data_IF_777707990540
#
_entry.id   IF_777707990540
#
_cell.length_a   1.000
_cell.length_b   1.000
_cell.length_c   1.000
_cell.angle_alpha   90.00
_cell.angle_beta   90.00
_cell.angle_gamma   90.00
#
_symmetry.space_group_name_H-M   'P 1'
#
loop_
_entity.id
_entity.type
_entity.pdbx_description
1 polymer ?
#
# COMPACT_ATOMS: atom_id res chain seq x y z
N UNK A 1 -20.88 25.97 -0.45
CA UNK A 1 -20.97 24.84 -1.11
C UNK A 1 -21.02 24.19 -2.31
N UNK A 2 -19.93 24.19 -2.55
CA UNK A 2 -19.76 23.44 -4.30
C UNK A 2 -19.98 22.29 -4.26
N UNK A 3 -21.50 21.88 -4.86
CA UNK A 3 -21.49 20.28 -4.98
C UNK A 3 -20.44 19.57 -5.86
N UNK A 4 -20.18 19.00 -5.47
CA UNK A 4 -18.98 17.62 -6.22
C UNK A 4 -19.72 17.15 -7.00
N UNK A 5 -19.67 17.60 -8.12
CA UNK A 5 -20.71 16.80 -9.44
C UNK A 5 -20.38 15.31 -9.16
N UNK A 6 -21.66 15.05 -9.63
CA UNK A 6 -21.56 13.42 -9.39
C UNK A 6 -21.12 12.91 -10.99
N UNK A 7 -19.86 11.73 -10.61
CA UNK A 7 -19.23 11.19 -11.87
C UNK A 7 -20.42 10.87 -12.58
N UNK A 8 -21.06 10.65 -13.76
CA UNK A 8 -21.84 9.99 -14.57
C UNK A 8 -20.91 8.82 -15.27
N UNK A 9 -21.46 8.09 -15.94
CA UNK A 9 -21.25 7.06 -16.76
C UNK A 9 -20.88 7.43 -18.23
N UNK A 10 -20.89 8.72 -18.65
CA UNK A 10 -21.36 9.24 -19.91
C UNK A 10 -20.00 9.89 -19.93
N UNK A 11 -19.57 10.70 -18.95
CA UNK A 11 -18.45 11.55 -18.52
C UNK A 11 -17.41 10.92 -18.52
N UNK A 12 -17.35 9.72 -17.66
CA UNK A 12 -16.14 9.23 -17.54
C UNK A 12 -15.58 8.25 -18.95
N UNK A 13 -17.15 8.11 -19.87
CA UNK A 13 -16.61 7.56 -20.91
C UNK A 13 -16.07 8.88 -21.52
N UNK A 14 -16.61 10.00 -21.77
CA UNK A 14 -15.81 10.99 -22.52
C UNK A 14 -14.91 11.47 -22.44
N UNK A 15 -14.10 11.11 -21.20
CA UNK A 15 -12.85 11.17 -20.58
C UNK A 15 -11.90 10.17 -20.85
N UNK A 16 -12.20 8.65 -21.03
CA UNK A 16 -11.24 7.58 -21.57
C UNK A 16 -11.51 7.57 -22.39
N UNK A 17 -11.85 8.29 -23.11
CA UNK A 17 -11.62 8.49 -24.86
C UNK A 17 -11.35 9.56 -25.24
N UNK A 18 -10.95 10.41 -25.20
CA UNK A 18 -10.55 12.12 -24.97
C UNK A 18 -9.00 11.88 -24.97
N UNK A 19 -8.36 11.08 -23.86
CA UNK A 19 -7.22 10.68 -23.02
C UNK A 19 -6.77 9.40 -22.98
N UNK A 20 -5.49 8.97 -22.68
CA UNK A 20 -5.19 7.71 -22.16
C UNK A 20 -5.49 7.17 -20.50
N UNK A 21 -6.39 6.33 -20.76
CA UNK A 21 -6.67 5.89 -19.05
C UNK A 21 -5.13 6.45 -17.85
N UNK A 22 -3.81 5.95 -17.76
CA UNK A 22 -2.83 6.11 -17.58
C UNK A 22 -2.85 7.81 -17.27
N UNK A 23 -3.45 8.78 -18.08
CA UNK A 23 -3.45 10.17 -17.62
C UNK A 23 -5.03 10.94 -16.67
N UNK A 24 -5.99 10.00 -17.11
CA UNK A 24 -7.50 9.71 -16.48
C UNK A 24 -7.46 9.13 -15.10
N UNK A 25 -6.88 8.18 -14.86
CA UNK A 25 -6.89 7.79 -13.57
C UNK A 25 -6.30 8.43 -12.35
N UNK A 26 -5.54 9.42 -12.20
CA UNK A 26 -4.79 10.10 -11.37
C UNK A 26 -5.50 11.31 -11.01
N UNK A 27 -6.79 11.82 -12.02
CA UNK A 27 -8.02 12.64 -11.76
C UNK A 27 -8.55 11.97 -10.59
N UNK A 28 -8.48 10.94 -10.39
CA UNK A 28 -9.57 10.24 -9.62
C UNK A 28 -8.93 9.37 -7.96
N UNK A 29 -7.31 9.47 -8.28
CA UNK A 29 -6.44 9.12 -6.74
C UNK A 29 -6.38 7.47 -7.23
N UNK A 30 -6.50 7.01 -8.22
CA UNK A 30 -6.77 5.18 -8.30
C UNK A 30 -5.52 4.93 -9.69
N UNK A 31 -5.12 3.58 -9.73
CA UNK A 31 -4.34 3.33 -10.49
C UNK A 31 -5.23 3.10 -11.66
N UNK A 32 -4.54 2.93 -12.96
CA UNK A 32 -5.05 2.83 -14.64
C UNK A 32 -5.74 1.49 -14.57
N UNK A 33 -5.30 0.39 -13.48
CA UNK A 33 -5.97 -1.10 -13.42
C UNK A 33 -7.17 -0.92 -12.59
N UNK A 34 -7.60 -0.04 -11.76
CA UNK A 34 -8.26 0.19 -10.81
C UNK A 34 -9.86 0.88 -11.54
N UNK A 35 -8.95 2.15 -13.04
CA UNK A 35 -10.37 2.58 -13.20
C UNK A 35 -10.59 1.70 -14.19
N UNK A 36 -9.35 0.84 -14.96
CA UNK A 36 -9.91 -0.21 -15.99
C UNK A 36 -10.94 -1.21 -15.40
N UNK A 37 -10.91 -1.52 -14.53
CA UNK A 37 -12.22 -1.99 -13.62
C UNK A 37 -13.12 -1.56 -13.20
N UNK A 38 -13.52 0.03 -12.73
CA UNK A 38 -14.45 0.47 -13.18
C UNK A 38 -15.61 0.52 -13.97
N UNK A 39 -14.56 0.78 -15.08
CA UNK A 39 -15.10 1.23 -16.88
C UNK A 39 -15.72 -0.49 -16.50
N UNK A 40 -15.17 -1.35 -16.71
CA UNK A 40 -15.47 -3.07 -16.83
C UNK A 40 -17.07 -2.97 -16.19
N UNK A 41 -16.97 -2.98 -15.36
CA UNK A 41 -17.98 -2.78 -14.06
C UNK A 41 -19.14 -2.28 -14.40
N UNK A 42 -18.95 -1.12 -15.70
CA UNK A 42 -20.45 -0.36 -15.80
C UNK A 42 -20.18 -0.46 -17.05
N UNK A 43 -19.90 -1.15 -17.49
CA UNK A 43 -20.07 -1.38 -19.26
C UNK A 43 -19.86 -0.26 -19.92
N UNK A 44 -18.90 0.74 -19.36
CA UNK A 44 -17.80 1.48 -20.23
C UNK A 44 -16.80 0.87 -21.11
N UNK A 45 -17.09 1.26 -22.68
CA UNK A 45 -15.62 0.52 -23.48
C UNK A 45 -15.01 1.51 -23.44
N UNK A 46 -13.66 0.65 -23.44
CA UNK A 46 -12.39 1.41 -23.62
C UNK A 46 -11.50 1.43 -24.86
N UNK A 47 -10.82 2.64 -25.12
CA UNK A 47 -10.23 2.49 -25.89
C UNK A 47 -9.00 1.36 -26.40
N UNK A 48 -9.02 0.34 -27.51
CA UNK A 48 -8.33 -1.06 -27.60
C UNK A 48 -6.78 -0.67 -27.50
N UNK A 49 -5.85 -1.51 -27.14
CA UNK A 49 -4.41 -1.55 -27.69
C UNK A 49 -4.26 -0.89 -28.61
N UNK A 50 -3.09 -0.08 -28.55
CA UNK A 50 -2.55 0.24 -29.66
C UNK A 50 -3.68 1.64 -30.36
N UNK A 51 -4.33 2.11 -29.58
CA UNK A 51 -5.36 2.82 -30.42
C UNK A 51 -4.56 4.63 -30.18
N UNK A 52 -4.06 5.16 -28.87
CA UNK A 52 -3.62 6.26 -29.29
C UNK A 52 -2.44 6.25 -29.77
N UNK A 53 -1.56 5.36 -30.17
CA UNK A 53 -0.66 4.85 -31.08
C UNK A 53 -0.89 5.28 -32.83
N UNK A 54 -2.21 4.88 -32.95
CA UNK A 54 -2.73 5.41 -33.82
C UNK A 54 -3.51 6.77 -34.54
N UNK A 55 -3.69 7.47 -33.28
CA UNK A 55 -3.95 9.02 -33.33
C UNK A 55 -2.52 9.86 -33.61
N UNK A 56 -1.81 9.05 -32.74
CA UNK A 56 -0.50 9.86 -32.94
C UNK A 56 0.49 9.64 -34.09
N UNK A 57 -0.20 8.51 -34.78
CA UNK A 57 0.33 8.39 -36.57
C UNK A 57 -0.49 9.19 -37.14
N UNK A 58 -1.38 10.04 -36.41
CA UNK A 58 -2.63 10.66 -37.85
C UNK A 58 -3.45 9.89 -38.42
N UNK A 59 -3.51 8.43 -37.84
CA UNK A 59 -5.10 7.86 -38.03
C UNK A 59 -6.18 8.20 -37.32
N UNK A 60 -7.55 7.85 -37.63
CA UNK A 60 -8.84 7.93 -36.51
C UNK A 60 -9.42 6.64 -36.67
N UNK A 61 -8.68 5.90 -35.68
CA UNK A 61 -9.63 4.60 -35.32
C UNK A 61 -10.84 4.92 -34.90
N UNK A 62 -12.02 4.10 -35.27
CA UNK A 62 -13.08 4.34 -34.57
C UNK A 62 -13.67 4.05 -33.25
N UNK A 63 -14.18 5.02 -32.56
CA UNK A 63 -14.29 4.93 -31.17
C UNK A 63 -15.97 4.18 -30.92
N UNK A 64 -15.53 2.97 -30.17
CA UNK A 64 -16.46 2.21 -29.75
C UNK A 64 -17.70 2.96 -28.62
N UNK A 65 -19.02 2.88 -29.40
CA UNK A 65 -20.08 3.70 -28.98
C UNK A 65 -20.62 3.39 -27.41
N UNK A 66 -21.10 4.08 -26.52
CA UNK A 66 -21.43 4.04 -25.45
C UNK A 66 -22.63 3.06 -25.41
N UNK A 67 -23.12 1.66 -24.72
CA UNK A 67 -24.29 0.78 -25.18
C UNK A 67 -24.53 1.30 -23.71
N UNK A 68 -26.24 1.39 -24.27
CA UNK A 68 -27.25 1.20 -23.50
C UNK A 68 -27.42 0.67 -22.26
N UNK A 69 -27.38 1.02 -21.09
CA UNK A 69 -27.44 0.56 -20.10
C UNK A 69 -28.39 1.19 -19.00
N UNK A 70 -29.78 1.20 -19.01
CA UNK A 70 -31.08 1.00 -18.02
C UNK A 70 -30.51 1.06 -16.90
N UNK A 71 -29.82 0.35 -16.47
CA UNK A 71 -29.80 0.13 -14.76
C UNK A 71 -28.53 0.87 -14.33
N UNK A 72 -27.89 2.24 -15.38
CA UNK A 72 -26.85 3.20 -14.60
C UNK A 72 -27.70 4.36 -15.48
N UNK A 73 -28.30 4.71 -15.62
CA UNK A 73 -28.98 5.94 -16.46
C UNK A 73 -29.17 6.85 -14.96
N UNK A 74 -29.08 7.00 -13.64
CA UNK A 74 -29.25 7.79 -12.95
C UNK A 74 -27.95 7.23 -11.47
N UNK A 75 -26.94 6.32 -12.29
CA UNK A 75 -25.86 6.35 -10.74
C UNK A 75 -24.97 7.46 -10.76
N UNK A 76 -24.90 7.45 -10.23
CA UNK A 76 -23.43 7.87 -9.79
C UNK A 76 -22.41 7.39 -9.79
N UNK A 77 -21.58 7.06 -10.59
CA UNK A 77 -19.98 6.23 -10.42
C UNK A 77 -19.49 6.04 -9.03
N UNK A 78 -18.90 5.43 -8.17
CA UNK A 78 -18.09 5.44 -6.76
C UNK A 78 -16.77 5.91 -7.13
N UNK A 79 -16.74 6.98 -7.79
CA UNK A 79 -15.35 8.10 -7.94
C UNK A 79 -15.97 9.51 -7.12
N UNK A 80 -14.75 9.60 -6.85
CA UNK A 80 -14.57 11.60 -6.58
C UNK A 80 -13.54 12.05 -7.41
N UNK A 81 -13.43 12.96 -7.81
CA UNK A 81 -12.14 13.67 -7.82
C UNK A 81 -11.35 14.11 -6.42
N UNK A 82 -10.34 13.77 -6.26
CA UNK A 82 -9.32 14.52 -4.97
C UNK A 82 -9.48 16.07 -5.39
N UNK A 83 -9.57 16.73 -4.39
CA UNK A 83 -9.68 18.14 -4.01
C UNK A 83 -8.48 18.69 -4.70
N UNK A 84 -7.43 17.84 -4.23
CA UNK A 84 -6.35 18.57 -5.04
C UNK A 84 -5.49 18.12 -6.53
N UNK A 85 -6.16 17.79 -6.94
CA UNK A 85 -5.76 17.56 -8.79
C UNK A 85 -6.23 18.72 -9.53
N UNK A 86 -5.10 19.28 -9.49
CA UNK A 86 -5.23 20.19 -11.04
C UNK A 86 -4.56 19.59 -12.45
N UNK A 87 -5.91 19.71 -13.09
CA UNK A 87 -5.84 18.87 -14.77
C UNK A 87 -4.39 19.97 -15.21
N UNK A 88 -4.48 21.19 -15.11
CA UNK A 88 -3.64 22.02 -15.41
C UNK A 88 -1.83 21.89 -15.44
N UNK A 89 -1.63 21.44 -13.89
CA UNK A 89 -0.55 21.09 -13.17
C UNK A 89 0.00 19.51 -12.90
N UNK A 90 0.38 19.09 -13.95
CA UNK A 90 0.45 17.73 -13.46
C UNK A 90 1.64 17.05 -12.72
N UNK A 91 2.94 18.76 -13.01
CA UNK A 91 3.85 18.74 -11.69
C UNK A 91 3.66 19.17 -10.23
N UNK A 92 2.86 19.10 -9.93
CA UNK A 92 2.00 19.46 -8.50
C UNK A 92 2.83 18.22 -7.85
N UNK A 93 2.30 16.76 -8.05
CA UNK A 93 3.05 15.76 -7.40
C UNK A 93 4.91 16.07 -7.39
N UNK A 94 5.51 16.72 -8.03
CA UNK A 94 6.57 16.56 -7.95
C UNK A 94 7.09 17.86 -7.24
N UNK A 95 6.47 19.33 -7.21
CA UNK A 95 6.69 20.28 -6.18
C UNK A 95 6.09 19.97 -5.08
N UNK A 96 4.90 18.94 -5.08
CA UNK A 96 4.58 18.77 -3.76
C UNK A 96 5.89 18.15 -2.58
N UNK A 97 6.98 17.35 -3.42
CA UNK A 97 8.05 16.70 -2.68
C UNK A 97 9.02 17.31 -1.92
N UNK A 98 9.07 18.43 -3.48
CA UNK A 98 10.11 19.43 -3.00
C UNK A 98 9.72 20.40 -2.18
N UNK A 99 8.68 20.71 -1.70
CA UNK A 99 8.11 21.55 -0.66
C UNK A 99 8.07 20.72 0.60
N UNK A 100 8.11 19.10 0.63
CA UNK A 100 7.72 18.56 1.91
C UNK A 100 9.41 18.75 2.42
N UNK A 101 10.04 18.47 1.16
CA UNK A 101 11.73 18.69 1.80
C UNK A 101 11.85 19.79 2.02
N UNK A 102 11.34 21.15 1.95
CA UNK A 102 11.75 22.32 2.78
C UNK A 102 10.70 22.49 3.96
N UNK A 103 9.95 22.23 3.86
CA UNK A 103 9.40 22.16 5.40
C UNK A 103 9.39 21.30 6.45
N UNK A 104 9.85 20.07 6.18
CA UNK A 104 10.17 18.77 7.20
C UNK A 104 11.93 19.15 7.13
N UNK A 105 12.85 19.40 6.87
CA UNK A 105 14.24 19.48 6.37
C UNK A 105 14.45 17.83 5.88
N UNK A 106 15.96 17.82 6.06
CA UNK A 106 16.58 16.41 6.10
C UNK A 106 16.25 15.78 7.38
N UNK A 107 15.58 14.51 7.09
CA UNK A 107 15.64 13.30 8.59
C UNK A 107 17.03 12.06 7.71
N UNK A 108 18.30 12.75 8.80
CA UNK A 108 19.22 11.94 8.44
C UNK A 108 18.41 10.73 9.50
N UNK A 109 19.49 9.61 8.95
CA UNK A 109 19.01 8.07 9.65
C UNK A 109 20.94 7.67 10.05
N UNK A 110 20.80 7.79 11.49
CA UNK A 110 22.17 7.16 12.25
C UNK A 110 22.60 5.92 11.82
N UNK A 111 23.68 5.49 12.00
CA UNK A 111 24.20 4.13 11.96
C UNK A 111 24.08 3.74 12.42
N UNK A 112 24.33 4.22 13.97
CA UNK A 112 23.86 3.09 14.93
C UNK A 112 22.74 3.75 15.84
N UNK A 113 22.09 2.91 17.15
CA UNK A 113 21.04 2.94 17.18
C UNK A 113 21.45 3.79 18.48
N UNK A 114 21.62 4.81 18.83
CA UNK A 114 22.11 5.58 19.99
C UNK A 114 20.67 6.08 20.76
N UNK A 115 20.43 6.18 22.33
CA UNK A 115 19.11 6.51 22.90
C UNK A 115 18.12 6.32 22.22
N UNK A 116 17.66 5.13 21.61
CA UNK A 116 16.25 4.88 21.21
C UNK A 116 15.35 5.07 21.89
N UNK A 117 14.05 5.66 21.26
CA UNK A 117 12.85 5.89 22.06
C UNK A 117 11.93 4.54 22.16
N UNK A 118 11.57 4.91 23.52
CA UNK A 118 11.09 4.10 24.82
C UNK A 118 10.17 3.05 23.85
N UNK A 119 9.87 3.19 22.79
CA UNK A 119 8.82 1.84 21.82
C UNK A 119 9.80 1.01 20.85
N UNK A 120 10.82 1.55 20.52
CA UNK A 120 11.80 0.77 19.46
C UNK A 120 13.43 -0.05 20.76
N UNK A 121 13.20 0.75 22.01
CA UNK A 121 13.62 0.12 22.86
C UNK A 121 12.87 -1.40 23.33
N UNK A 122 11.20 -1.32 23.34
CA UNK A 122 11.22 -2.41 23.91
C UNK A 122 11.30 -3.81 22.41
N UNK A 123 10.98 -2.59 21.47
CA UNK A 123 10.72 -3.45 20.10
C UNK A 123 11.90 -3.84 19.95
N UNK A 124 12.85 -3.79 20.19
CA UNK A 124 14.56 -3.98 19.64
C UNK A 124 14.63 -5.62 20.89
N UNK A 125 14.11 -5.51 22.19
CA UNK A 125 14.61 -6.38 22.70
C UNK A 125 13.80 -7.36 22.52
N UNK A 126 12.67 -7.20 22.11
CA UNK A 126 11.00 -8.76 21.92
C UNK A 126 11.60 -9.49 20.12
N UNK A 127 12.22 -8.35 19.83
CA UNK A 127 12.51 -8.56 17.78
C UNK A 127 13.69 -9.44 18.05
N UNK A 128 14.62 -9.74 19.04
CA UNK A 128 15.83 -10.22 19.29
C UNK A 128 15.50 -11.87 19.86
N UNK A 129 14.68 -11.38 20.81
CA UNK A 129 14.59 -12.96 21.49
C UNK A 129 14.46 -14.20 20.22
N UNK A 130 14.88 -15.25 21.14
CA UNK A 130 15.45 -16.48 20.04
C UNK A 130 14.03 -17.13 19.84
N UNK A 131 12.77 -17.28 20.61
CA UNK A 131 11.75 -18.07 20.78
C UNK A 131 10.80 -16.86 19.61
N UNK A 132 10.14 -17.72 18.96
CA UNK A 132 8.63 -18.12 18.64
C UNK A 132 7.83 -17.29 18.06
N UNK A 133 8.68 -16.11 17.21
CA UNK A 133 7.35 -14.77 16.42
C UNK A 133 7.69 -14.56 15.37
N UNK A 134 8.16 -15.95 14.79
CA UNK A 134 8.16 -15.90 13.32
C UNK A 134 7.07 -16.35 12.33
N UNK A 135 6.28 -16.20 12.00
CA UNK A 135 5.38 -16.56 10.77
C UNK A 135 4.96 -17.23 9.66
N UNK A 136 4.60 -17.54 9.12
CA UNK A 136 4.82 -18.91 8.23
C UNK A 136 5.18 -17.96 7.03
N UNK A 137 6.05 -16.62 6.71
CA UNK A 137 6.32 -15.80 5.47
C UNK A 137 8.03 -15.63 6.52
N UNK A 138 8.68 -15.97 7.31
CA UNK A 138 9.72 -16.06 7.54
C UNK A 138 9.83 -15.06 8.45
N UNK A 139 8.86 -13.82 8.97
CA UNK A 139 8.96 -12.67 9.31
C UNK A 139 8.61 -12.35 10.60
N UNK A 140 9.37 -11.99 11.39
CA UNK A 140 9.40 -11.62 12.57
C UNK A 140 7.96 -10.16 13.34
N UNK A 141 7.48 -10.45 13.79
CA UNK A 141 6.39 -9.72 14.21
C UNK A 141 5.88 -10.04 15.85
N UNK A 142 6.06 -9.03 16.58
CA UNK A 142 5.76 -9.55 17.85
C UNK A 142 4.53 -8.63 18.95
N UNK A 143 3.72 -9.17 19.18
CA UNK A 143 2.17 -8.92 19.57
C UNK A 143 2.97 -7.97 21.08
N UNK A 144 1.93 -6.89 21.05
CA UNK A 144 1.72 -5.95 22.81
C UNK A 144 2.18 -4.74 22.41
N UNK A 145 2.95 -4.28 23.11
CA UNK A 145 3.31 -2.84 23.82
C UNK A 145 4.19 -2.64 22.89
N UNK A 146 4.43 -2.84 21.51
CA UNK A 146 5.95 -2.61 20.81
C UNK A 146 5.61 -1.68 19.21
N UNK A 147 6.16 -1.08 18.80
CA UNK A 147 6.07 -1.00 17.55
C UNK A 147 5.98 -1.72 16.60
N UNK A 148 4.75 -1.31 15.44
CA UNK A 148 3.86 -2.71 14.62
C UNK A 148 5.41 -2.79 13.46
N UNK A 149 5.93 -3.64 13.46
CA UNK A 149 7.39 -4.43 12.71
C UNK A 149 6.79 -5.93 12.27
N UNK A 150 7.18 -5.57 10.94
CA UNK A 150 7.04 -7.47 10.41
C UNK A 150 7.91 -7.34 9.49
N UNK A 151 9.08 -7.98 10.07
CA UNK A 151 10.11 -7.95 9.40
C UNK A 151 11.30 -9.68 9.53
N UNK A 152 12.51 -10.09 9.00
CA UNK A 152 13.18 -10.99 8.96
C UNK A 152 14.73 -10.31 10.45
N UNK A 153 15.03 -11.20 10.76
CA UNK A 153 16.46 -11.18 11.48
C UNK A 153 16.96 -10.85 10.67
N UNK A 154 17.70 -10.54 9.90
CA UNK A 154 18.68 -9.76 8.76
C UNK A 154 18.23 -8.10 8.87
N UNK A 155 16.89 -7.99 8.71
CA UNK A 155 16.14 -6.80 8.58
C UNK A 155 15.84 -5.94 10.03
N UNK A 156 16.04 -6.38 11.07
CA UNK A 156 15.63 -6.30 12.41
C UNK A 156 16.59 -4.99 12.74
N UNK A 157 17.96 -4.44 12.66
CA UNK A 157 18.47 -3.26 12.61
C UNK A 157 18.30 -2.01 11.94
N UNK A 158 18.40 -2.76 10.68
CA UNK A 158 17.95 -1.38 10.09
C UNK A 158 16.48 -0.97 9.95
N UNK A 159 15.27 -1.67 10.25
CA UNK A 159 14.48 -1.53 10.67
C UNK A 159 14.02 -0.69 11.94
N UNK A 160 14.78 -0.66 12.96
CA UNK A 160 14.92 -0.20 14.61
C UNK A 160 15.51 1.03 14.20
N UNK A 161 16.50 1.42 13.31
CA UNK A 161 17.14 2.34 12.90
C UNK A 161 15.95 3.87 12.54
N UNK A 162 15.72 3.05 11.03
CA UNK A 162 14.21 3.67 10.66
C UNK A 162 13.15 3.99 11.39
N UNK A 163 12.62 3.10 12.30
CA UNK A 163 11.43 3.23 12.80
C UNK A 163 12.19 4.44 13.89
N UNK A 164 13.06 4.28 14.85
CA UNK A 164 13.55 5.22 15.74
C UNK A 164 13.31 6.60 14.93
N UNK A 165 14.24 6.76 13.89
CA UNK A 165 14.38 8.08 13.31
C UNK A 165 13.10 8.76 13.17
N UNK A 166 12.18 7.40 12.74
CA UNK A 166 10.56 8.37 12.17
C UNK A 166 9.84 8.55 13.24
N UNK A 167 9.82 7.90 14.24
CA UNK A 167 9.32 8.16 15.86
C UNK A 167 9.89 9.51 15.99
N UNK A 168 10.56 10.15 16.23
CA UNK A 168 11.58 11.32 16.36
C UNK A 168 11.03 12.36 15.78
N UNK A 169 11.05 12.05 14.71
CA UNK A 169 10.87 13.10 13.26
C UNK A 169 9.19 13.62 13.59
N UNK A 170 8.33 12.52 13.54
CA UNK A 170 6.81 12.93 13.60
C UNK A 170 6.52 13.26 14.83
N UNK A 171 7.37 13.00 15.71
CA UNK A 171 7.20 13.91 17.30
C UNK A 171 7.87 15.74 16.98
N UNK A 172 8.86 15.58 16.54
CA UNK A 172 9.27 17.22 16.20
C UNK A 172 8.13 17.78 15.79
N UNK A 173 7.14 17.11 14.59
CA UNK A 173 6.05 17.66 14.09
C UNK A 173 4.93 17.73 14.94
N UNK A 174 5.32 17.47 16.46
CA UNK A 174 3.91 17.67 17.33
C UNK A 174 2.97 16.13 17.51
N UNK A 175 3.04 15.47 16.68
CA UNK A 175 2.35 14.12 16.56
C UNK A 175 2.75 13.86 17.78
N UNK A 176 1.87 12.44 18.14
CA UNK A 176 2.31 11.69 19.73
C UNK A 176 2.15 10.37 18.20
N UNK A 177 3.02 8.92 18.81
CA UNK A 177 3.13 7.81 18.49
C UNK A 177 2.82 6.50 19.66
N UNK A 178 2.16 6.47 19.78
CA UNK A 178 1.65 5.23 20.98
C UNK A 178 1.20 3.62 20.11
N UNK A 179 0.88 2.91 21.15
CA UNK A 179 0.92 1.71 20.94
C UNK A 179 -0.73 1.13 21.77
N UNK A 180 -1.47 0.67 20.75
CA UNK A 180 -2.82 0.27 21.15
C UNK A 180 -2.78 -1.66 21.57
N UNK A 181 -2.46 -1.27 22.32
CA UNK A 181 -2.49 -2.67 23.26
C UNK A 181 -3.63 -3.70 23.22
N UNK A 182 -4.35 -3.55 22.85
CA UNK A 182 -5.77 -4.46 22.67
C UNK A 182 -5.63 -5.14 21.34
N UNK A 183 -5.82 -4.01 20.31
CA UNK A 183 -5.42 -4.28 18.82
C UNK A 183 -4.04 -4.51 18.50
N UNK A 184 -3.13 -4.73 19.08
CA UNK A 184 -1.85 -4.95 18.50
C UNK A 184 -1.06 -4.08 17.61
N UNK A 185 -1.57 -2.94 17.65
CA UNK A 185 -1.23 -1.93 16.74
C UNK A 185 -0.42 -0.44 17.03
N UNK A 186 0.19 -0.14 16.18
CA UNK A 186 0.90 1.28 16.18
C UNK A 186 -0.24 2.16 15.86
N UNK A 187 -0.05 3.23 16.36
CA UNK A 187 -1.12 4.69 16.47
C UNK A 187 -0.04 6.09 16.22
N UNK A 188 -0.25 6.76 15.12
CA UNK A 188 0.04 8.10 15.02
C UNK A 188 -1.00 9.17 14.99
N UNK A 189 -1.07 10.04 15.74
CA UNK A 189 -2.16 11.19 15.90
C UNK A 189 -1.50 12.57 16.09
N UNK A 190 -2.48 13.27 15.76
CA UNK A 190 -2.36 15.05 16.16
C UNK A 190 -3.63 15.48 16.54
N UNK A 191 -3.84 16.09 17.99
CA UNK A 191 -5.09 16.70 18.18
C UNK A 191 -5.91 15.08 18.44
N UNK A 192 -6.93 14.90 17.58
CA UNK A 192 -8.29 13.74 17.79
C UNK A 192 -8.25 13.03 16.93
N UNK A 193 -7.33 12.57 15.95
CA UNK A 193 -6.89 12.80 14.72
C UNK A 193 -5.80 11.08 15.14
N UNK A 194 -6.70 10.06 14.91
CA UNK A 194 -5.32 8.93 14.92
C UNK A 194 -5.05 7.83 13.77
N UNK A 195 -3.79 7.32 13.12
CA UNK A 195 -4.00 6.80 11.99
C UNK A 195 -3.05 5.68 12.61
N UNK A 196 -3.00 4.59 11.87
CA UNK A 196 -2.26 3.24 12.03
C UNK A 196 -0.85 3.45 11.21
N UNK A 197 0.41 3.25 12.05
CA UNK A 197 1.21 2.99 11.55
C UNK A 197 2.32 1.52 11.32
N UNK A 198 2.69 1.09 10.76
CA UNK A 198 3.43 -0.39 10.43
C UNK A 198 4.64 -0.10 9.64
N UNK A 199 5.99 -0.52 10.36
CA UNK A 199 7.17 -1.18 9.27
C UNK A 199 7.06 -2.80 8.60
N UNK A 200 7.13 -2.92 7.48
CA UNK A 200 7.07 -4.27 7.02
C UNK A 200 8.05 -4.91 5.83
N UNK A 201 8.77 -5.68 5.96
CA UNK A 201 9.69 -6.13 4.36
C UNK A 201 8.55 -6.54 3.45
N UNK A 202 8.96 -6.56 2.50
CA UNK A 202 8.46 -6.62 1.39
C UNK A 202 8.89 -8.43 1.09
N UNK A 203 7.85 -9.44 1.20
CA UNK A 203 8.17 -10.76 0.56
C UNK A 203 7.79 -11.22 -0.89
N UNK A 204 8.53 -11.52 -1.77
CA UNK A 204 8.47 -11.99 -3.20
C UNK A 204 7.70 -13.31 -2.72
N UNK A 205 6.96 -13.76 -3.34
CA UNK A 205 6.16 -15.22 -3.38
C UNK A 205 6.65 -16.10 -4.72
N UNK A 206 7.41 -17.61 -4.77
CA UNK A 206 7.29 -17.79 -5.58
C UNK A 206 6.25 -19.10 -5.72
N UNK A 207 5.52 -19.61 -6.57
CA UNK A 207 4.86 -20.51 -6.61
C UNK A 207 5.74 -21.64 -6.40
N UNK A 208 5.74 -22.72 -5.58
CA UNK A 208 6.44 -24.05 -5.09
C UNK A 208 6.14 -24.98 -6.35
N UNK A 209 7.10 -25.71 -6.40
CA UNK A 209 7.11 -26.79 -7.59
C UNK A 209 6.88 -28.01 -6.58
N UNK A 210 6.00 -29.16 -6.73
CA UNK A 210 6.23 -30.16 -5.71
C UNK A 210 6.94 -30.84 -5.55
N UNK A 211 7.66 -31.29 -4.87
CA UNK A 211 9.09 -32.10 -4.84
C UNK A 211 8.70 -33.47 -4.99
N UNK A 212 9.56 -34.68 -5.57
CA UNK A 212 9.25 -35.86 -5.96
C UNK A 212 8.64 -36.62 -4.34
N UNK A 213 8.85 -36.28 -3.45
CA UNK A 213 8.84 -36.84 -1.85
C UNK A 213 7.10 -36.17 -1.48
N UNK A 214 6.83 -35.48 -1.61
CA UNK A 214 5.44 -34.73 -1.82
C UNK A 214 5.08 -35.53 -2.30
N UNK A 215 5.16 -35.49 -4.27
CA UNK A 215 3.99 -36.33 -4.82
C UNK A 215 4.06 -37.56 -4.27
N UNK A 216 5.07 -38.20 -4.14
CA UNK A 216 4.78 -39.94 -3.29
C UNK A 216 3.70 -39.96 -2.23
N UNK A 217 3.96 -38.71 -1.59
CA UNK A 217 3.12 -38.58 -0.36
C UNK A 217 1.74 -38.63 -0.79
N UNK A 218 1.63 -37.49 -1.36
CA UNK A 218 0.11 -37.36 -2.34
C UNK A 218 -0.70 -38.69 -3.13
N UNK A 219 0.46 -39.42 -3.47
CA UNK A 219 -0.11 -40.50 -4.45
C UNK A 219 -0.41 -41.91 -3.53
N UNK A 220 0.04 -41.64 -2.43
CA UNK A 220 0.26 -42.79 -1.25
C UNK A 220 -1.00 -42.26 -0.59
N UNK A 221 -1.69 -41.30 0.28
CA UNK A 221 -2.58 -40.35 0.11
C UNK A 221 -4.20 -40.89 -0.63
N UNK A 222 -3.79 -40.75 -1.83
CA UNK A 222 -4.61 -41.18 -2.76
C UNK A 222 -5.00 -42.80 -2.73
N UNK A 223 -4.00 -43.29 -2.71
CA UNK A 223 -4.32 -44.88 -2.51
C UNK A 223 -4.57 -45.33 -1.53
N UNK A 224 -4.69 -44.79 -0.15
CA UNK A 224 -5.30 -44.73 0.89
C UNK A 224 -6.45 -45.31 0.88
N UNK A 225 -7.25 -46.76 1.31
CA UNK A 225 -8.72 -46.94 1.78
C UNK A 225 -9.68 -46.13 2.60
N UNK A 226 -8.64 -45.51 4.06
CA UNK A 226 -9.33 -45.04 5.10
C UNK A 226 -8.55 -43.19 4.84
N UNK A 227 -8.75 -42.44 3.37
CA UNK A 227 -7.85 -41.40 2.98
C UNK A 227 -9.19 -40.54 3.67
N UNK A 228 -10.38 -40.28 3.83
CA UNK A 228 -11.82 -40.07 4.40
C UNK A 228 -11.98 -40.35 6.05
N UNK A 229 -10.99 -41.15 6.66
CA UNK A 229 -10.93 -41.51 7.77
C UNK A 229 -11.11 -40.13 9.41
N UNK A 230 -11.06 -39.73 10.15
CA UNK A 230 -10.95 -39.00 11.42
C UNK A 230 -9.38 -39.01 11.21
N UNK A 231 -8.67 -38.27 11.22
CA UNK A 231 -6.81 -38.53 11.56
C UNK A 231 -5.94 -38.51 10.03
N UNK A 232 -6.63 -38.68 9.38
CA UNK A 232 -6.15 -38.52 7.96
C UNK A 232 -6.50 -37.38 7.46
N UNK A 233 -4.95 -36.57 7.32
CA UNK A 233 -4.80 -35.13 6.53
C UNK A 233 -3.94 -35.12 5.61
N UNK A 234 -5.01 -34.97 4.52
CA UNK A 234 -4.20 -34.45 3.06
C UNK A 234 -2.87 -34.06 2.86
N UNK A 235 -1.69 -34.40 2.81
CA UNK A 235 -0.27 -33.98 2.48
C UNK A 235 -0.52 -32.85 1.54
N UNK A 236 -0.82 -31.40 1.94
CA UNK A 236 -0.74 -30.49 1.05
C UNK A 236 0.60 -29.62 1.17
N UNK A 237 1.66 -29.38 0.58
CA UNK A 237 2.43 -28.63 0.24
C UNK A 237 2.00 -27.56 0.10
N UNK A 238 2.56 -26.57 0.54
CA UNK A 238 2.39 -25.29 0.89
C UNK A 238 2.09 -24.66 -1.25
N UNK A 239 1.70 -23.92 -1.34
CA UNK A 239 1.18 -23.58 -2.53
C UNK A 239 2.46 -22.43 -3.14
N UNK A 240 3.02 -21.89 -2.21
CA UNK A 240 4.26 -20.52 -2.40
C UNK A 240 5.17 -20.94 -1.53
N UNK A 241 6.57 -20.69 -2.01
CA UNK A 241 7.61 -20.03 -1.11
C UNK A 241 7.87 -18.80 -0.97
N UNK A 242 7.87 -18.59 -0.03
CA UNK A 242 7.91 -16.76 0.43
C UNK A 242 9.29 -16.67 0.84
N UNK A 243 9.68 -15.61 0.00
CA UNK A 243 11.34 -14.87 -0.10
C UNK A 243 11.19 -13.60 0.93
N UNK A 244 12.00 -13.22 1.98
CA UNK A 244 12.03 -11.75 2.35
C UNK A 244 13.42 -11.55 1.14
N UNK A 245 12.76 -10.00 1.09
CA UNK A 245 13.84 -9.08 0.37
C UNK A 245 14.74 -7.72 0.53
N UNK A 246 14.69 -8.41 2.06
CA UNK A 246 15.22 -7.05 2.57
C UNK A 246 15.09 -5.66 2.47
N UNK A 247 13.70 -5.31 1.39
CA UNK A 247 13.26 -3.89 1.21
C UNK A 247 12.17 -3.89 2.24
N UNK A 248 12.28 -2.58 2.74
CA UNK A 248 11.41 -2.22 3.79
C UNK A 248 10.08 -1.19 3.46
N UNK A 249 9.43 -1.42 3.57
CA UNK A 249 7.93 -0.64 3.32
C UNK A 249 7.31 0.35 4.78
N UNK A 250 6.95 1.57 4.99
CA UNK A 250 6.30 1.77 5.60
C UNK A 250 4.94 2.28 5.29
N UNK A 251 3.94 1.65 5.82
CA UNK A 251 2.85 1.68 5.29
C UNK A 251 1.56 2.99 6.58
N UNK A 252 1.10 3.84 6.16
CA UNK A 252 0.42 4.13 7.45
C UNK A 252 -1.48 4.10 6.77
N UNK A 253 -2.06 3.51 7.74
CA UNK A 253 -3.49 3.07 7.48
C UNK A 253 -4.33 4.08 7.85
N UNK A 254 -5.64 4.09 7.67
CA UNK A 254 -6.71 4.88 7.36
C UNK A 254 -7.43 4.43 5.77
N UNK A 255 -8.55 5.62 5.26
CA UNK A 255 -8.75 5.97 4.61
C UNK A 255 -8.98 7.20 3.91
N UNK A 256 -8.30 7.88 3.53
CA UNK A 256 -6.93 7.23 2.13
C UNK A 256 -5.77 6.67 2.92
N UNK A 257 -5.33 5.31 2.70
CA UNK A 257 -4.35 5.04 3.40
C UNK A 257 -2.79 5.46 2.33
N UNK A 258 -1.62 6.04 2.99
CA UNK A 258 -0.21 5.62 2.20
C UNK A 258 0.83 5.01 2.74
N UNK A 259 1.52 4.89 1.54
CA UNK A 259 3.25 3.54 1.63
C UNK A 259 4.19 4.14 1.27
N UNK A 260 5.25 4.03 1.60
CA UNK A 260 6.44 4.40 1.27
C UNK A 260 7.46 3.32 1.07
N UNK A 261 8.32 3.20 0.46
CA UNK A 261 9.13 1.75 0.41
C UNK A 261 10.30 2.02 -0.58
N UNK A 262 11.23 0.66 -0.20
CA UNK A 262 12.32 0.78 -0.71
C UNK A 262 12.04 0.85 -2.52
N UNK A 263 12.65 1.41 -3.26
CA UNK A 263 13.00 1.32 -4.63
C UNK A 263 14.30 0.88 -5.20
N UNK A 264 14.68 0.52 -6.41
CA UNK A 264 15.41 0.07 -6.71
C UNK A 264 16.71 1.07 -7.18
N UNK A 265 15.99 2.23 -7.13
CA UNK A 265 16.99 3.99 -7.29
C UNK A 265 17.32 4.80 -5.77
N UNK A 266 16.28 4.51 -4.55
CA UNK A 266 16.24 5.23 -3.18
C UNK A 266 15.69 4.46 -2.36
N UNK A 267 16.26 4.03 -1.20
CA UNK A 267 16.68 3.76 0.16
C UNK A 267 15.47 4.59 0.80
N UNK A 268 14.76 3.82 1.49
CA UNK A 268 13.66 4.31 2.28
C UNK A 268 13.84 5.47 3.65
N UNK A 269 15.49 5.38 3.82
CA UNK A 269 15.72 6.45 4.69
C UNK A 269 16.22 7.80 3.91
N UNK A 270 16.37 7.67 2.78
CA UNK A 270 16.45 9.30 1.75
C UNK A 270 15.11 9.76 2.20
N UNK A 271 14.03 8.96 2.20
CA UNK A 271 12.51 9.34 1.78
C UNK A 271 11.63 9.31 3.17
N UNK A 272 12.52 9.55 4.34
CA UNK A 272 11.69 9.64 5.75
C UNK A 272 11.30 11.28 5.72
N UNK A 273 11.68 12.26 5.15
CA UNK A 273 10.86 13.45 5.50
C UNK A 273 9.72 13.58 4.30
N UNK A 274 9.56 12.54 3.41
CA UNK A 274 8.22 12.70 2.48
C UNK A 274 7.23 11.67 3.12
N UNK A 275 7.65 10.47 4.19
CA UNK A 275 6.84 10.21 4.83
C UNK A 275 6.42 11.03 6.25
N UNK A 276 7.31 11.79 6.61
CA UNK A 276 6.61 12.72 7.71
C UNK A 276 5.49 13.63 7.46
N UNK A 277 6.19 14.14 5.92
CA UNK A 277 5.01 15.47 4.87
C UNK A 277 3.95 15.00 4.68
N UNK A 278 4.06 13.41 4.28
CA UNK A 278 2.84 13.16 3.83
C UNK A 278 2.11 12.14 4.96
N UNK A 279 2.30 12.05 6.00
CA UNK A 279 1.66 11.91 7.54
C UNK A 279 1.21 13.10 7.66
N UNK A 280 1.62 13.96 8.02
CA UNK A 280 0.45 15.58 8.23
C UNK A 280 -0.46 15.61 7.02
N UNK A 281 -0.18 15.67 5.51
CA UNK A 281 -0.75 15.62 4.92
C UNK A 281 -1.95 14.80 5.39
N UNK A 282 -2.18 13.32 5.33
CA UNK A 282 -2.82 12.23 5.68
C UNK A 282 -4.14 12.87 6.87
N UNK A 283 -3.50 13.13 7.67
CA UNK A 283 -3.77 13.47 9.01
C UNK A 283 -5.19 14.98 8.21
N UNK A 284 -4.49 15.54 8.25
CA UNK A 284 -4.99 16.92 7.86
C UNK A 284 -6.17 16.13 6.54
N UNK A 285 -6.22 15.86 5.84
CA UNK A 285 -7.35 15.26 5.09
C UNK A 285 -8.38 14.36 5.65
N UNK A 286 -7.76 13.23 7.12
CA UNK A 286 -8.64 12.40 7.55
C UNK A 286 -9.17 13.45 8.63
N UNK A 287 -8.93 14.67 8.89
CA UNK A 287 -9.72 15.85 9.71
C UNK A 287 -11.18 16.46 9.03
N UNK A 288 -10.51 16.68 7.84
CA UNK A 288 -11.72 17.30 6.97
C UNK A 288 -12.82 16.41 6.23
N UNK A 289 -12.26 15.16 6.63
CA UNK A 289 -13.73 13.79 5.93
C UNK A 289 -14.47 13.82 7.60
N UNK A 290 -14.00 14.10 8.66
CA UNK A 290 -14.53 13.44 10.03
C UNK A 290 -15.56 15.03 10.45
N UNK A 291 -15.28 16.26 9.82
CA UNK A 291 -16.10 17.33 10.06
C UNK A 291 -17.39 17.13 8.79
#
# INVERSE_FOLDING_TARGET
>A
MESVAAITRESLYNEVWAEPVSRVSPRYGISGVALGKVCRKHKIPLPPRGYWAKINAGHSPKKIPLPIAREFENYSLPLSRPRTYDPNNPDASRKKASTAQERIGFVDVPELLESPHPLIRKASKRLRQKAGWDNYKGLRSAPGEIFAFEVTRNAIDRALLIGDTLIKALERQGMRVWVDCEKSRTLIGLNETSLTIAIREHVARRKQEVTAAEKKAIERWQRSPNRWGTGYHYPRPPDYDYHPTGKLTISIGGYPSRSWGDTPKTLLEQRLHQVVAGTLDLIAEHRIRAE
#
